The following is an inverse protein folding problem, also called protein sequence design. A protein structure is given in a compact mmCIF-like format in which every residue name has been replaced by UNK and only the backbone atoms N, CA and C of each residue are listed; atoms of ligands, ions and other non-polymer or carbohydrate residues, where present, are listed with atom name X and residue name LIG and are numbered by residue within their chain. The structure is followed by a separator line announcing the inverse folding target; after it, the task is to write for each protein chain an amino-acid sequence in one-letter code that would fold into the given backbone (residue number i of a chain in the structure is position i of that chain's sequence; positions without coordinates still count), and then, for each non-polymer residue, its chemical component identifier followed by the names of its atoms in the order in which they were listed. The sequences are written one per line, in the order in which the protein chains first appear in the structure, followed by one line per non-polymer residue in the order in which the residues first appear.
data_IF_203004688805
#
_entry.id   IF_203004688805
#
_cell.length_a   1.000
_cell.length_b   1.000
_cell.length_c   1.000
_cell.angle_alpha   90.00
_cell.angle_beta   90.00
_cell.angle_gamma   90.00
#
_symmetry.space_group_name_H-M   'P 1'
#
loop_
_entity.id
_entity.type
_entity.pdbx_description
1 polymer ?
#
# COMPACT_ATOMS: atom_id res chain seq x y z
N UNK A 1 -14.61 10.93 -23.38
CA UNK A 1 -13.63 10.06 -22.16
C UNK A 1 -12.86 9.11 -23.07
N UNK A 2 -11.66 9.78 -24.03
CA UNK A 2 -11.23 9.36 -24.33
C UNK A 2 -9.43 9.19 -23.90
N UNK A 3 -9.46 10.86 -23.22
CA UNK A 3 -8.27 11.31 -22.23
C UNK A 3 -7.67 9.88 -21.27
N UNK A 4 -9.18 9.55 -20.45
CA UNK A 4 -8.69 8.53 -19.46
C UNK A 4 -8.93 7.30 -19.94
N UNK A 5 -9.47 6.94 -21.18
CA UNK A 5 -9.11 5.42 -22.06
C UNK A 5 -7.53 5.13 -22.39
N UNK A 6 -7.29 6.90 -23.09
CA UNK A 6 -5.96 6.61 -23.45
C UNK A 6 -4.55 6.43 -21.94
N UNK A 7 -4.82 6.91 -21.28
CA UNK A 7 -4.52 6.29 -19.74
C UNK A 7 -4.36 5.09 -19.15
N UNK A 8 -5.69 4.60 -19.30
CA UNK A 8 -5.70 3.53 -18.65
C UNK A 8 -5.18 2.58 -19.64
N UNK A 9 -5.00 2.32 -21.16
CA UNK A 9 -4.64 2.06 -22.54
C UNK A 9 -2.94 1.82 -21.86
N UNK A 10 -2.19 3.00 -21.93
CA UNK A 10 -0.93 3.24 -21.19
C UNK A 10 -0.63 2.18 -20.21
N UNK A 11 -1.22 2.37 -19.29
CA UNK A 11 -1.40 1.88 -17.51
C UNK A 11 -1.26 -0.04 -17.92
N UNK A 12 -1.83 -0.18 -18.51
CA UNK A 12 -2.31 -1.53 -19.01
C UNK A 12 -1.92 -2.38 -20.06
N UNK A 13 -1.14 -1.52 -20.59
CA UNK A 13 -0.30 -1.76 -21.94
C UNK A 13 0.88 -2.25 -21.49
N UNK A 14 1.82 -1.60 -20.70
CA UNK A 14 3.07 -1.25 -20.10
C UNK A 14 3.10 -3.22 -19.56
N UNK A 15 4.12 -3.48 -19.79
CA UNK A 15 4.89 -4.70 -18.62
C UNK A 15 5.58 -4.40 -17.78
N UNK A 16 6.09 -2.79 -17.09
CA UNK A 16 6.83 -2.39 -16.28
C UNK A 16 5.96 -3.18 -14.77
N UNK A 17 6.50 -3.39 -13.94
CA UNK A 17 5.69 -3.49 -12.45
C UNK A 17 5.41 -2.46 -11.66
N UNK A 18 6.37 -1.45 -11.82
CA UNK A 18 6.20 0.00 -10.98
C UNK A 18 5.55 1.06 -12.41
N UNK A 19 4.09 1.62 -11.90
CA UNK A 19 3.76 2.62 -12.69
C UNK A 19 3.87 3.78 -12.26
N UNK A 20 4.57 4.90 -12.15
CA UNK A 20 4.27 6.34 -11.28
C UNK A 20 3.81 7.42 -12.29
N UNK A 21 2.47 7.86 -11.64
CA UNK A 21 1.85 8.97 -12.50
C UNK A 21 2.06 10.02 -12.09
N UNK A 22 2.59 11.17 -12.30
CA UNK A 22 3.08 12.60 -11.72
C UNK A 22 2.26 13.90 -12.76
N UNK A 23 1.92 14.94 -12.08
CA UNK A 23 2.38 16.37 -13.49
C UNK A 23 3.33 17.05 -12.85
N UNK A 24 3.36 16.71 -14.65
CA UNK A 24 4.97 17.37 -14.78
C UNK A 24 4.36 18.83 -15.82
N UNK A 25 5.42 20.05 -15.74
CA UNK A 25 5.77 20.91 -16.38
C UNK A 25 5.22 20.68 -17.56
N UNK A 26 4.35 21.57 -18.22
CA UNK A 26 3.65 21.85 -19.85
C UNK A 26 5.48 21.59 -20.80
N UNK A 27 5.16 20.45 -21.51
CA UNK A 27 6.11 20.59 -22.25
C UNK A 27 5.51 19.53 -23.50
N UNK A 28 5.62 20.14 -24.94
CA UNK A 28 5.27 19.19 -26.11
C UNK A 28 3.98 19.81 -26.11
N UNK A 29 3.39 18.97 -27.89
CA UNK A 29 1.99 18.85 -27.75
C UNK A 29 1.30 17.49 -27.27
N UNK A 30 1.80 16.68 -26.72
CA UNK A 30 1.36 14.97 -26.30
C UNK A 30 0.96 15.06 -24.64
N UNK A 31 -0.11 14.28 -25.10
CA UNK A 31 -1.34 14.28 -23.94
C UNK A 31 -0.80 13.90 -22.63
N UNK A 32 -0.04 13.21 -22.87
CA UNK A 32 0.73 12.01 -22.06
C UNK A 32 2.34 11.87 -22.06
N UNK A 33 3.58 12.37 -21.33
CA UNK A 33 4.96 12.00 -21.24
C UNK A 33 5.55 10.81 -20.77
N UNK A 34 5.72 9.93 -21.52
CA UNK A 34 5.90 8.46 -21.24
C UNK A 34 7.63 8.50 -20.98
N UNK A 35 8.26 7.78 -19.79
CA UNK A 35 9.20 7.87 -20.05
C UNK A 35 9.69 6.08 -19.09
N UNK A 36 10.37 5.00 -19.80
CA UNK A 36 10.74 3.91 -18.79
C UNK A 36 12.13 3.67 -18.70
N UNK A 37 12.02 3.67 -17.37
CA UNK A 37 13.73 3.46 -16.81
C UNK A 37 13.58 2.31 -15.86
N UNK A 38 14.14 1.17 -16.36
CA UNK A 38 14.62 -0.26 -15.73
C UNK A 38 13.35 -0.90 -15.33
N UNK A 39 12.92 -1.11 -14.44
CA UNK A 39 11.57 -1.58 -13.97
C UNK A 39 10.33 -0.95 -13.99
N UNK A 40 10.23 0.12 -13.72
CA UNK A 40 9.63 1.56 -13.88
C UNK A 40 9.09 2.60 -14.90
N UNK A 41 7.35 2.31 -15.33
CA UNK A 41 6.98 3.16 -16.04
C UNK A 41 6.92 4.73 -15.27
N UNK A 42 7.40 5.63 -15.55
CA UNK A 42 6.83 7.10 -15.43
C UNK A 42 5.98 7.72 -16.38
N UNK A 43 4.74 8.19 -16.13
CA UNK A 43 3.60 8.75 -16.86
C UNK A 43 3.61 10.18 -16.37
N UNK A 44 3.72 11.15 -17.41
CA UNK A 44 3.68 12.74 -16.79
C UNK A 44 2.56 13.13 -17.40
N UNK A 45 1.30 13.73 -16.65
CA UNK A 45 0.84 14.44 -17.30
C UNK A 45 0.94 16.22 -17.26
N UNK A 46 0.27 17.15 -17.96
CA UNK A 46 0.44 17.77 -17.87
C UNK A 46 -0.87 18.39 -17.18
N UNK A 47 -1.07 20.27 -16.17
CA UNK A 47 -2.18 20.34 -15.71
C UNK A 47 -3.35 20.69 -16.13
N UNK A 48 -3.18 20.92 -18.05
CA UNK A 48 -4.28 21.22 -18.36
C UNK A 48 -4.75 19.38 -18.91
N UNK A 49 -4.26 18.78 -19.49
CA UNK A 49 -4.63 17.32 -19.16
C UNK A 49 -5.26 16.61 -18.03
N UNK A 50 -4.83 16.83 -17.00
CA UNK A 50 -5.47 16.77 -15.90
C UNK A 50 -6.82 17.01 -15.59
N UNK A 51 -6.88 18.57 -15.72
CA UNK A 51 -7.79 19.41 -16.01
C UNK A 51 -9.18 18.71 -16.86
N UNK A 52 -8.37 18.28 -18.05
CA UNK A 52 -9.68 18.29 -19.27
C UNK A 52 -10.13 16.93 -18.55
N UNK A 53 -9.20 16.18 -18.10
CA UNK A 53 -10.04 14.38 -18.01
C UNK A 53 -10.83 14.87 -16.78
N UNK A 54 -10.82 15.62 -15.64
CA UNK A 54 -12.02 16.37 -15.30
C UNK A 54 -13.15 17.17 -15.67
N UNK A 55 -12.81 17.57 -16.62
CA UNK A 55 -13.94 18.19 -17.28
C UNK A 55 -15.06 16.83 -18.02
N UNK A 56 -14.41 15.79 -19.00
CA UNK A 56 -14.86 15.38 -19.45
C UNK A 56 -15.84 14.06 -18.88
N UNK A 57 -14.93 13.71 -17.67
CA UNK A 57 -15.59 13.20 -16.51
C UNK A 57 -17.05 13.75 -16.11
N UNK A 58 -17.05 15.15 -15.52
CA UNK A 58 -17.95 15.91 -15.06
C UNK A 58 -19.42 16.15 -16.28
N UNK A 59 -18.56 16.02 -17.10
CA UNK A 59 -20.01 16.43 -18.22
C UNK A 59 -20.68 15.52 -18.55
N UNK A 60 -20.25 14.07 -18.33
CA UNK A 60 -20.56 12.84 -18.35
C UNK A 60 -21.64 12.33 -17.32
N UNK A 61 -21.02 12.72 -16.15
CA UNK A 61 -21.60 12.54 -14.92
C UNK A 61 -23.13 13.66 -14.99
N UNK A 62 -23.13 14.49 -15.17
CA UNK A 62 -24.30 15.70 -15.16
C UNK A 62 -25.41 14.97 -16.18
N UNK A 63 -24.90 15.02 -17.83
CA UNK A 63 -25.47 14.35 -18.35
C UNK A 63 -26.33 13.19 -17.62
N UNK A 64 -26.00 12.14 -17.65
CA UNK A 64 -26.27 10.53 -16.67
C UNK A 64 -27.12 11.12 -15.30
N UNK A 65 -26.78 12.25 -14.52
CA UNK A 65 -26.95 12.47 -13.70
C UNK A 65 -28.46 13.03 -13.40
N UNK A 66 -28.77 13.88 -14.66
CA UNK A 66 -30.41 14.04 -14.65
C UNK A 66 -30.93 13.32 -14.96
N UNK A 67 -30.63 11.96 -15.56
CA UNK A 67 -32.03 11.03 -16.14
C UNK A 67 -32.09 10.54 -15.43
N UNK A 68 -31.75 10.28 -13.98
CA UNK A 68 -31.89 9.44 -13.01
C UNK A 68 -30.80 8.21 -13.36
N UNK A 69 -29.28 7.96 -13.39
CA UNK A 69 -28.80 6.73 -13.26
C UNK A 69 -29.25 5.39 -12.64
N UNK A 70 -30.23 4.50 -13.73
CA UNK A 70 -30.50 3.66 -13.32
C UNK A 70 -29.86 2.26 -13.79
N UNK A 71 -28.89 1.85 -13.63
CA UNK A 71 -27.86 0.66 -14.03
C UNK A 71 -28.61 -0.88 -14.76
N UNK A 72 -29.43 -0.85 -14.04
CA UNK A 72 -30.60 -2.23 -14.68
C UNK A 72 -30.90 -1.87 -15.69
N UNK A 73 -30.74 -0.75 -16.47
CA UNK A 73 -31.25 -0.16 -17.76
C UNK A 73 -30.73 0.16 -18.86
N UNK A 74 -29.31 -0.10 -18.44
CA UNK A 74 -27.82 0.97 -19.29
C UNK A 74 -27.96 -0.24 -20.55
N UNK A 75 -27.24 -0.25 -21.38
CA UNK A 75 -26.18 -1.07 -22.27
C UNK A 75 -25.23 -1.14 -21.99
N UNK A 76 -24.63 -2.09 -22.45
CA UNK A 76 -22.93 -2.25 -21.89
C UNK A 76 -22.29 -1.01 -22.08
N UNK A 77 -22.24 -0.95 -23.73
CA UNK A 77 -21.51 0.25 -23.77
C UNK A 77 -21.93 2.19 -22.96
N UNK A 78 -23.17 1.72 -22.47
CA UNK A 78 -23.21 3.13 -21.60
C UNK A 78 -22.53 2.84 -20.09
N UNK A 79 -22.49 1.32 -19.72
CA UNK A 79 -21.58 1.19 -18.57
C UNK A 79 -20.23 1.14 -18.53
N UNK A 80 -20.05 0.98 -19.92
CA UNK A 80 -18.37 1.35 -20.13
C UNK A 80 -18.14 2.68 -20.20
N UNK A 81 -18.84 3.20 -20.46
CA UNK A 81 -18.55 5.10 -20.61
C UNK A 81 -18.49 5.47 -19.37
N UNK A 82 -19.75 5.09 -18.39
CA UNK A 82 -19.95 5.59 -17.01
C UNK A 82 -18.76 4.67 -16.55
N UNK A 83 -18.37 4.01 -16.34
CA UNK A 83 -16.90 3.10 -16.21
C UNK A 83 -15.66 3.99 -15.72
N UNK A 84 -15.51 4.65 -17.40
CA UNK A 84 -14.36 5.25 -17.44
C UNK A 84 -14.55 6.67 -17.24
N UNK A 85 -15.90 7.29 -16.92
CA UNK A 85 -16.24 8.66 -16.46
C UNK A 85 -15.65 8.27 -15.33
N UNK A 86 -15.59 7.62 -14.27
CA UNK A 86 -15.76 6.95 -12.97
C UNK A 86 -14.48 6.62 -12.59
N UNK A 87 -13.23 6.26 -12.91
CA UNK A 87 -12.03 6.27 -13.14
C UNK A 87 -11.44 8.04 -13.59
N UNK A 88 -11.85 8.44 -14.37
CA UNK A 88 -11.50 9.87 -14.48
C UNK A 88 -11.94 10.73 -12.99
N UNK A 89 -12.69 10.47 -12.43
CA UNK A 89 -13.10 10.91 -11.44
C UNK A 89 -12.34 10.53 -10.34
N UNK A 90 -12.03 9.49 -9.87
CA UNK A 90 -10.61 8.87 -9.15
C UNK A 90 -9.75 9.01 -9.48
N UNK A 91 -8.67 9.45 -10.48
CA UNK A 91 -7.92 10.35 -10.57
C UNK A 91 -7.74 12.10 -10.24
N UNK A 92 -8.98 12.32 -10.68
CA UNK A 92 -9.20 13.75 -10.55
C UNK A 92 -9.80 14.54 -9.11
N UNK A 93 -10.63 13.78 -8.48
CA UNK A 93 -11.17 14.03 -7.29
C UNK A 93 -11.37 12.47 -6.22
N UNK A 94 -10.56 12.10 -5.79
CA UNK A 94 -10.49 10.61 -5.55
C UNK A 94 -11.03 10.67 -3.78
N UNK A 95 -11.87 11.27 -3.35
CA UNK A 95 -12.66 11.11 -1.93
C UNK A 95 -14.43 11.14 -2.43
N UNK A 96 -14.02 11.07 -3.69
CA UNK A 96 -16.13 11.76 -3.88
C UNK A 96 -16.66 10.20 -3.74
N UNK A 97 -17.71 9.92 -2.53
CA UNK A 97 -18.08 8.46 -2.23
C UNK A 97 -19.43 8.44 -3.30
N UNK A 98 -20.26 9.31 -3.72
CA UNK A 98 -21.03 8.75 -4.52
C UNK A 98 -20.43 7.61 -5.90
N UNK A 99 -19.66 8.94 -6.14
CA UNK A 99 -18.54 7.78 -7.54
C UNK A 99 -17.70 6.73 -7.27
N UNK A 100 -16.94 6.66 -6.11
CA UNK A 100 -16.37 5.59 -5.58
C UNK A 100 -17.99 4.21 -5.65
N UNK A 101 -18.81 4.46 -5.31
CA UNK A 101 -20.14 3.48 -4.35
C UNK A 101 -20.48 3.25 -6.39
N UNK A 102 -20.58 3.87 -7.43
CA UNK A 102 -21.10 4.16 -8.63
C UNK A 102 -20.44 2.92 -9.24
N UNK A 103 -18.50 3.36 -8.92
CA UNK A 103 -17.96 2.56 -9.55
C UNK A 103 -17.49 1.35 -9.20
N UNK A 104 -17.85 0.80 -7.74
CA UNK A 104 -17.63 -0.25 -7.14
C UNK A 104 -18.83 -1.53 -8.20
N UNK A 105 -20.00 -0.65 -8.11
CA UNK A 105 -21.35 -1.43 -8.89
C UNK A 105 -20.88 -1.70 -9.99
N UNK A 106 -20.13 -0.39 -10.82
CA UNK A 106 -19.96 -1.01 -12.29
C UNK A 106 -18.91 -2.29 -12.83
N UNK A 107 -17.63 -2.02 -11.64
CA UNK A 107 -17.25 -2.76 -11.83
C UNK A 107 -17.00 -4.63 -11.01
N UNK A 108 -18.28 -4.59 -10.63
CA UNK A 108 -19.05 -5.89 -10.70
C UNK A 108 -19.87 -6.27 -11.61
N UNK A 109 -20.37 -5.16 -12.00
CA UNK A 109 -21.46 -5.39 -13.70
C UNK A 109 -20.47 -5.93 -14.64
N UNK A 110 -19.65 -5.14 -14.74
CA UNK A 110 -18.73 -5.35 -16.06
C UNK A 110 -17.66 -6.47 -15.96
N UNK A 111 -17.26 -6.94 -14.85
CA UNK A 111 -16.60 -8.63 -14.52
C UNK A 111 -14.89 -8.13 -14.68
N UNK A 112 -14.69 -6.37 -14.12
CA UNK A 112 -13.62 -5.93 -14.59
C UNK A 112 -11.92 -5.69 -13.50
N UNK A 113 -12.56 -6.80 -12.37
CA UNK A 113 -12.14 -6.44 -11.31
C UNK A 113 -10.32 -6.35 -11.39
N UNK A 114 -9.84 -7.19 -12.24
CA UNK A 114 -8.49 -7.67 -12.56
C UNK A 114 -7.72 -6.60 -13.23
N UNK A 115 -8.79 -6.00 -14.19
CA UNK A 115 -8.48 -4.59 -15.11
C UNK A 115 -8.18 -3.45 -13.85
N UNK A 116 -9.30 -3.32 -13.31
CA UNK A 116 -9.54 -2.23 -12.13
C UNK A 116 -8.56 -2.21 -11.38
N UNK A 117 -8.10 -3.48 -10.65
CA UNK A 117 -6.98 -3.77 -9.41
C UNK A 117 -5.79 -2.97 -10.27
N UNK A 118 -5.39 -3.49 -11.38
CA UNK A 118 -4.06 -2.89 -12.00
C UNK A 118 -4.23 -1.43 -12.48
N UNK A 119 -5.23 -0.48 -12.66
CA UNK A 119 -5.17 0.77 -13.12
C UNK A 119 -5.56 1.71 -11.46
N UNK A 120 -6.13 1.32 -10.38
CA UNK A 120 -6.55 1.54 -9.29
C UNK A 120 -5.13 1.76 -8.45
N UNK A 121 -4.65 0.47 -8.50
CA UNK A 121 -3.47 0.40 -7.96
C UNK A 121 -2.10 1.11 -8.51
N UNK A 122 -2.14 1.53 -9.51
CA UNK A 122 -1.30 2.55 -10.11
C UNK A 122 -1.48 3.90 -9.76
N UNK A 123 -3.19 4.15 -9.76
CA UNK A 123 -3.14 5.75 -8.81
C UNK A 123 -2.83 5.90 -8.04
N UNK A 124 -2.73 5.13 -6.86
CA UNK A 124 -1.89 5.05 -5.42
C UNK A 124 -0.55 5.17 -5.80
N UNK A 125 -0.16 5.08 -6.45
CA UNK A 125 1.41 5.21 -6.92
C UNK A 125 1.40 6.77 -8.24
N UNK A 126 0.70 7.58 -7.29
CA UNK A 126 0.79 8.55 -7.98
C UNK A 126 2.14 9.62 -7.40
N UNK A 127 3.16 10.31 -8.32
CA UNK A 127 3.27 11.42 -6.95
C UNK A 127 2.40 13.22 -6.58
N UNK A 128 1.43 12.53 -6.87
CA UNK A 128 -0.13 13.77 -6.17
C UNK A 128 -0.49 13.41 -4.63
N UNK A 129 -0.17 13.45 -3.60
CA UNK A 129 0.01 13.53 -2.57
C UNK A 129 -1.93 12.94 -2.41
N UNK A 130 -2.82 14.15 -2.94
CA UNK A 130 -4.25 13.72 -2.74
C UNK A 130 -4.80 12.46 -3.24
N UNK A 131 -3.96 12.02 -4.33
CA UNK A 131 -4.30 10.49 -4.94
C UNK A 131 -3.82 9.39 -4.48
N UNK A 132 -2.42 9.35 -3.75
CA UNK A 132 -1.45 8.16 -3.21
C UNK A 132 -1.79 8.26 -2.10
N UNK A 133 -2.32 9.23 -1.03
CA UNK A 133 -2.77 8.98 0.33
C UNK A 133 -4.52 8.82 0.67
N UNK A 134 -5.30 8.54 -0.99
CA UNK A 134 -6.75 8.17 -0.90
C UNK A 134 -7.01 7.43 0.43
N UNK A 135 -8.19 7.61 1.14
CA UNK A 135 -8.68 7.11 2.09
C UNK A 135 -9.93 5.80 1.20
N UNK A 136 -10.00 6.46 0.42
CA UNK A 136 -11.52 5.05 -0.54
C UNK A 136 -10.37 4.07 -1.38
N UNK A 137 -9.64 4.99 -2.00
CA UNK A 137 -8.53 4.10 -3.28
C UNK A 137 -8.17 3.39 -2.34
N UNK A 138 -7.46 3.12 -1.67
CA UNK A 138 -6.74 2.51 -0.57
C UNK A 138 -7.43 0.91 -0.11
N UNK A 139 -9.03 1.43 0.16
CA UNK A 139 -10.31 0.23 0.41
C UNK A 139 -10.41 -0.16 -0.48
N UNK A 140 -10.60 0.16 -1.40
CA UNK A 140 -10.97 -0.53 -2.87
C UNK A 140 -10.29 -0.81 -3.33
N UNK A 141 -8.70 -0.53 -3.49
CA UNK A 141 -7.58 -1.81 -3.04
C UNK A 141 -7.73 -3.17 -2.65
N UNK A 142 -8.40 -2.62 -1.33
CA UNK A 142 -8.41 -4.17 -0.27
C UNK A 142 -9.10 -5.24 -1.20
N UNK A 143 -10.51 -4.39 -0.97
CA UNK A 143 -11.64 -5.41 -1.68
C UNK A 143 -11.10 -6.38 -3.32
N UNK A 144 -10.23 -5.43 -4.16
CA UNK A 144 -10.01 -5.79 -5.05
C UNK A 144 -8.87 -6.97 -5.36
N UNK A 145 -7.82 -6.61 -4.36
CA UNK A 145 -6.59 -7.71 -3.97
C UNK A 145 -7.29 -9.03 -3.09
N UNK A 146 -8.28 -8.82 -2.04
CA UNK A 146 -8.78 -10.03 -1.68
C UNK A 146 -10.15 -10.64 -2.64
N UNK A 147 -10.39 -10.11 -3.86
CA UNK A 147 -11.03 -11.06 -4.76
C UNK A 147 -10.02 -11.71 -5.15
N UNK A 148 -8.78 -11.08 -5.83
CA UNK A 148 -7.41 -11.74 -6.86
C UNK A 148 -7.31 -13.13 -5.89
N UNK A 149 -6.94 -12.53 -4.46
CA UNK A 149 -6.75 -13.70 -3.69
C UNK A 149 -7.69 -14.72 -3.46
N UNK A 150 -8.51 -14.82 -3.28
CA UNK A 150 -9.77 -15.72 -3.04
C UNK A 150 -9.19 -16.66 -4.38
N UNK A 151 -9.87 -16.19 -5.39
CA UNK A 151 -9.25 -17.04 -6.73
C UNK A 151 -7.47 -17.82 -6.58
N UNK A 152 -6.85 -17.56 -5.51
CA UNK A 152 -5.31 -18.15 -5.38
C UNK A 152 -4.36 -17.79 -6.50
N UNK A 153 -4.59 -16.17 -6.95
CA UNK A 153 -3.88 -15.28 -8.25
C UNK A 153 -2.39 -15.08 -6.94
N UNK A 154 -1.83 -14.59 -7.88
CA UNK A 154 -0.65 -13.82 -7.73
C UNK A 154 -0.39 -12.27 -6.73
N UNK A 155 -0.26 -11.63 -6.02
CA UNK A 155 -0.21 -10.40 -5.51
C UNK A 155 1.08 -9.85 -5.13
N UNK A 156 1.99 -10.90 -5.67
CA UNK A 156 3.48 -9.73 -5.16
C UNK A 156 3.94 -8.54 -5.78
N UNK A 157 3.33 -8.17 -7.04
CA UNK A 157 3.36 -7.18 -7.63
C UNK A 157 3.02 -6.09 -6.49
N UNK A 158 1.62 -6.21 -6.16
CA UNK A 158 0.89 -5.18 -5.67
C UNK A 158 1.37 -4.75 -4.33
N UNK A 159 2.09 -5.68 -3.84
CA UNK A 159 2.84 -5.69 -2.52
C UNK A 159 4.27 -4.29 -2.69
N UNK A 160 4.92 -4.89 -3.83
CA UNK A 160 6.11 -3.89 -4.36
C UNK A 160 5.35 -2.69 -4.52
N UNK A 161 4.43 -2.57 -5.54
CA UNK A 161 3.49 -1.03 -6.04
C UNK A 161 3.54 -0.75 -4.57
N UNK A 162 2.56 -1.09 -3.39
CA UNK A 162 2.35 -0.55 -2.67
C UNK A 162 3.57 0.43 -1.63
N UNK A 163 4.72 -0.37 -1.69
CA UNK A 163 5.56 -0.13 -1.41
C UNK A 163 6.62 1.21 -1.56
N UNK A 164 6.41 1.17 -3.03
CA UNK A 164 7.26 2.22 -3.58
C UNK A 164 6.03 3.60 -3.79
N UNK A 165 4.58 3.20 -3.28
CA UNK A 165 3.70 4.42 -2.95
C UNK A 165 3.75 4.94 -1.77
N UNK A 166 4.31 4.00 -0.87
CA UNK A 166 4.65 4.86 0.71
C UNK A 166 6.27 5.89 0.32
N UNK A 167 7.26 5.06 -0.15
CA UNK A 167 8.55 5.87 -0.26
C UNK A 167 8.22 7.11 -1.01
N UNK A 168 7.36 7.05 -2.17
CA UNK A 168 7.07 8.29 -3.01
C UNK A 168 6.69 9.23 -1.74
N UNK A 169 5.58 9.48 -0.90
CA UNK A 169 5.24 10.52 0.66
C UNK A 169 5.72 9.81 1.62
N UNK A 170 5.91 10.49 2.11
CA UNK A 170 6.98 10.23 3.90
C UNK A 170 4.95 10.61 4.75
N UNK A 171 5.14 9.09 5.51
CA UNK A 171 4.05 9.02 6.29
C UNK A 171 2.86 8.69 6.03
N UNK A 172 2.82 7.87 4.72
CA UNK A 172 1.55 6.89 4.17
C UNK A 172 0.92 6.13 4.77
N UNK A 173 0.34 6.99 6.02
CA UNK A 173 -0.38 5.94 6.75
C UNK A 173 -1.66 4.62 5.82
N UNK A 174 -1.96 5.32 5.39
CA UNK A 174 -2.80 4.39 4.46
C UNK A 174 -2.21 3.08 3.31
N UNK A 175 -0.90 3.70 2.62
CA UNK A 175 -0.46 3.04 1.98
C UNK A 175 0.03 1.41 3.02
N UNK A 176 0.92 2.02 3.97
CA UNK A 176 0.95 1.36 4.94
C UNK A 176 0.00 0.40 6.27
N UNK A 177 -0.96 0.82 5.94
CA UNK A 177 -2.04 0.33 6.51
C UNK A 177 -2.43 -0.45 5.41
N UNK A 178 -2.75 -0.96 4.28
CA UNK A 178 -2.83 -1.90 3.36
C UNK A 178 -1.60 -2.50 3.14
N UNK A 179 -0.33 -2.31 3.62
CA UNK A 179 0.93 -3.45 3.10
C UNK A 179 1.00 -4.22 4.60
N UNK A 180 0.98 -3.43 5.96
CA UNK A 180 0.19 -4.55 6.92
C UNK A 180 -0.64 -5.55 6.98
N UNK A 181 -1.74 -5.20 6.41
CA UNK A 181 -2.73 -6.17 6.46
C UNK A 181 -2.59 -7.16 5.33
N UNK A 182 -1.63 -6.77 4.03
CA UNK A 182 -1.57 -8.18 3.08
C UNK A 182 -0.31 -8.76 3.73
N UNK A 183 0.32 -8.38 4.13
CA UNK A 183 1.18 -9.41 4.69
C UNK A 183 0.50 -10.00 6.10
N UNK A 184 -0.02 -9.65 6.26
CA UNK A 184 -0.51 -10.63 7.14
C UNK A 184 -1.12 -11.58 6.74
N UNK A 185 -2.31 -11.49 5.48
CA UNK A 185 -3.01 -11.95 4.56
C UNK A 185 -1.78 -13.05 3.39
N UNK A 186 -0.90 -12.48 3.22
CA UNK A 186 -0.02 -13.33 2.13
C UNK A 186 0.99 -14.57 3.41
N UNK A 187 1.11 -14.21 4.27
CA UNK A 187 1.72 -14.94 5.61
C UNK A 187 0.58 -16.30 6.05
N UNK A 188 -0.59 -15.96 6.07
CA UNK A 188 -1.92 -16.67 6.48
C UNK A 188 -2.08 -17.77 5.49
N UNK A 189 -1.83 -17.34 4.13
CA UNK A 189 -1.74 -17.66 2.66
C UNK A 189 -0.42 -18.61 2.13
N UNK A 190 0.63 -18.70 3.48
CA UNK A 190 1.73 -19.69 3.48
C UNK A 190 2.52 -18.87 1.57
N UNK A 191 2.52 -17.54 1.47
CA UNK A 191 2.79 -16.93 0.44
C UNK A 191 4.31 -16.47 1.14
N UNK A 192 5.10 -16.45 0.05
CA UNK A 192 6.70 -16.45 0.36
C UNK A 192 6.87 -14.81 0.32
N UNK A 193 7.82 -14.22 1.06
CA UNK A 193 7.74 -12.48 1.56
C UNK A 193 8.89 -12.21 1.06
N UNK A 194 10.03 -13.10 1.23
CA UNK A 194 11.60 -13.02 1.27
C UNK A 194 12.27 -11.77 0.25
N UNK A 195 11.93 -11.65 -0.75
CA UNK A 195 11.80 -10.71 -1.68
C UNK A 195 11.34 -9.28 -0.82
N UNK A 196 9.99 -9.24 -0.92
CA UNK A 196 9.90 -8.09 -0.87
C UNK A 196 10.35 -7.68 0.87
N UNK A 197 10.46 -8.31 1.70
CA UNK A 197 10.91 -7.91 3.21
C UNK A 197 12.38 -7.72 2.81
N UNK A 198 13.13 -7.99 2.09
CA UNK A 198 14.25 -7.46 1.85
C UNK A 198 14.49 -5.81 1.28
N UNK A 199 13.06 -5.49 0.30
CA UNK A 199 13.01 -4.28 -0.30
C UNK A 199 12.19 -3.21 0.85
N UNK A 200 11.15 -3.92 1.94
CA UNK A 200 11.27 -2.98 2.79
C UNK A 200 12.28 -2.65 3.57
N UNK A 201 12.74 -3.92 4.16
CA UNK A 201 14.32 -3.22 4.72
C UNK A 201 15.28 -2.28 4.44
N UNK A 202 15.31 -2.19 3.28
CA UNK A 202 16.00 -1.31 2.50
C UNK A 202 15.18 -0.19 2.33
N UNK A 203 13.79 0.11 1.99
CA UNK A 203 13.62 1.19 2.07
C UNK A 203 13.21 1.32 3.51
N UNK A 204 13.19 1.18 4.46
CA UNK A 204 13.42 1.60 6.12
C UNK A 204 14.69 2.43 6.46
N UNK A 205 15.44 1.48 5.43
CA UNK A 205 16.94 2.24 6.07
C UNK A 205 17.32 3.72 5.40
N UNK A 206 16.08 3.90 4.05
CA UNK A 206 16.32 4.76 3.12
C UNK A 206 15.76 5.85 3.80
N UNK A 207 14.47 5.74 4.91
CA UNK A 207 13.55 6.21 5.34
C UNK A 207 13.31 6.40 7.16
N UNK A 208 14.44 6.61 7.71
CA UNK A 208 14.87 7.02 9.31
C UNK A 208 13.32 6.99 10.14
N UNK A 209 12.79 8.21 9.84
CA UNK A 209 12.06 8.79 10.58
C UNK A 209 10.79 8.47 9.76
N UNK A 210 10.40 7.47 9.13
CA UNK A 210 9.21 7.23 8.46
C UNK A 210 8.35 6.26 9.78
N UNK A 211 7.98 6.54 10.57
CA UNK A 211 7.36 5.45 11.73
C UNK A 211 6.30 4.58 10.97
N UNK A 212 5.67 5.01 10.15
CA UNK A 212 5.15 4.21 9.08
C UNK A 212 5.27 2.93 8.83
N UNK A 213 6.58 3.37 7.99
CA UNK A 213 7.41 2.23 7.10
C UNK A 213 7.98 1.42 7.98
N UNK A 214 8.26 1.66 9.04
CA UNK A 214 8.90 1.12 10.73
C UNK A 214 7.72 0.16 11.16
N UNK A 215 6.78 0.97 11.10
CA UNK A 215 5.48 -0.20 11.64
C UNK A 215 5.47 -1.09 10.80
N UNK A 216 5.30 -0.70 9.12
CA UNK A 216 5.16 -1.91 8.66
C UNK A 216 5.91 -3.05 8.92
N UNK A 217 7.24 -2.76 8.73
CA UNK A 217 8.30 -4.00 9.24
C UNK A 217 8.34 -4.46 10.39
N UNK A 218 7.72 -3.75 11.32
CA UNK A 218 7.31 -4.45 12.67
C UNK A 218 6.46 -5.68 11.82
N UNK A 219 5.21 -5.34 11.06
CA UNK A 219 4.31 -6.53 11.23
C UNK A 219 5.16 -7.45 10.10
N UNK A 220 6.03 -7.46 9.48
CA UNK A 220 6.58 -8.06 8.66
C UNK A 220 7.45 -9.06 9.61
N UNK A 221 8.36 -9.04 10.40
CA UNK A 221 8.86 -9.22 11.46
C UNK A 221 8.21 -10.45 12.33
N UNK A 222 6.72 -9.73 13.43
CA UNK A 222 6.12 -10.09 14.46
C UNK A 222 4.99 -9.63 14.31
N UNK A 223 3.91 -9.50 13.21
CA UNK A 223 2.38 -9.01 13.45
C UNK A 223 1.97 -9.60 15.11
N UNK A 224 1.17 -8.62 15.50
CA UNK A 224 0.16 -8.78 16.71
C UNK A 224 -0.92 -9.60 16.55
N UNK A 225 -1.10 -10.29 17.70
CA UNK A 225 -2.90 -11.11 17.79
C UNK A 225 -4.13 -10.66 17.10
N UNK A 226 -3.69 -9.32 17.68
CA UNK A 226 -5.22 -8.70 17.42
C UNK A 226 -5.32 -8.08 16.09
N UNK A 227 -4.03 -7.59 15.24
CA UNK A 227 -3.84 -7.60 13.66
C UNK A 227 -4.56 -8.84 13.16
N UNK A 228 -3.50 -9.72 13.21
CA UNK A 228 -4.26 -11.28 12.98
C UNK A 228 -5.82 -11.77 13.10
N UNK A 229 -6.07 -11.63 14.04
CA UNK A 229 -7.44 -12.01 14.44
C UNK A 229 -8.28 -11.28 13.34
N UNK A 230 -8.29 -9.55 13.38
CA UNK A 230 -8.57 -8.51 12.56
C UNK A 230 -8.85 -8.90 10.55
N UNK A 231 -7.38 -9.72 10.48
CA UNK A 231 -7.34 -9.75 9.35
C UNK A 231 -7.50 -11.23 8.58
N UNK A 232 -7.79 -12.25 9.34
CA UNK A 232 -7.87 -13.77 8.97
C UNK A 232 -9.78 -14.12 9.84
N UNK A 233 -10.11 -13.57 10.54
CA UNK A 233 -11.58 -13.67 10.72
C UNK A 233 -12.89 -12.45 11.24
N UNK A 234 -12.16 -11.48 10.85
CA UNK A 234 -13.33 -10.22 10.66
C UNK A 234 -13.26 -9.98 9.29
N UNK A 235 -12.08 -9.42 8.80
CA UNK A 235 -12.04 -8.66 7.64
C UNK A 235 -12.09 -10.20 6.10
N UNK A 236 -11.35 -10.76 6.86
CA UNK A 236 -11.58 -11.54 5.22
C UNK A 236 -13.00 -12.52 4.97
N UNK A 237 -13.51 -12.99 6.51
CA UNK A 237 -14.90 -13.19 6.59
C UNK A 237 -16.02 -12.59 6.34
N UNK A 238 -15.78 -11.33 6.23
CA UNK A 238 -17.12 -10.56 6.19
C UNK A 238 -16.95 -10.37 4.67
N UNK A 239 -15.63 -10.37 3.75
CA UNK A 239 -15.97 -9.87 2.82
C UNK A 239 -15.97 -11.57 2.01
N UNK A 240 -15.45 -12.24 2.18
CA UNK A 240 -15.75 -14.25 1.29
C UNK A 240 -16.45 -15.00 2.24
N UNK A 241 -17.40 -14.59 2.65
CA UNK A 241 -18.12 -15.72 3.78
C UNK A 241 -17.43 -16.91 4.45
N UNK A 242 -16.17 -16.59 4.59
CA UNK A 242 -15.12 -18.24 4.78
C UNK A 242 -13.99 -17.38 6.15
N UNK A 243 -13.56 -18.95 6.48
CA UNK A 243 -12.82 -18.44 7.94
C UNK A 243 -11.47 -18.68 7.42
N UNK A 244 -10.34 -18.16 7.22
CA UNK A 244 -8.78 -18.25 6.58
C UNK A 244 -8.18 -18.86 7.98
N UNK A 245 -7.59 -19.86 7.99
CA UNK A 245 -6.81 -20.78 8.80
C UNK A 245 -5.74 -19.98 9.61
N UNK A 246 -5.99 -19.89 10.95
CA UNK A 246 -5.08 -19.12 11.69
C UNK A 246 -3.42 -19.78 11.09
N UNK A 247 -2.75 -20.05 10.40
CA UNK A 247 -1.69 -20.72 10.48
C UNK A 247 -0.61 -19.53 9.73
N UNK A 248 0.02 -19.64 11.24
CA UNK A 248 0.88 -17.95 10.88
C UNK A 248 2.34 -18.94 10.88
N UNK A 249 3.01 -19.43 9.94
CA UNK A 249 4.23 -19.91 9.85
C UNK A 249 5.42 -19.00 10.69
N UNK A 250 6.44 -19.32 11.50
CA UNK A 250 6.93 -18.53 12.35
C UNK A 250 8.50 -18.59 11.81
N UNK A 251 8.42 -17.67 11.05
CA UNK A 251 9.70 -17.20 10.96
C UNK A 251 11.02 -16.74 11.77
N UNK A 252 11.95 -17.14 12.13
CA UNK A 252 12.84 -16.89 12.84
C UNK A 252 13.69 -15.41 12.14
N UNK A 253 13.56 -14.27 12.58
CA UNK A 253 14.40 -12.97 11.87
C UNK A 253 15.30 -12.41 13.46
N UNK A 254 15.65 -13.37 14.14
CA UNK A 254 16.65 -12.66 15.24
C UNK A 254 17.82 -12.08 14.33
N UNK A 255 18.28 -12.81 13.85
CA UNK A 255 19.79 -12.36 13.21
C UNK A 255 19.56 -11.06 12.26
N UNK A 256 18.61 -11.04 11.81
CA UNK A 256 18.16 -9.61 10.56
C UNK A 256 17.78 -8.74 12.16
N UNK A 257 16.90 -8.77 12.96
CA UNK A 257 16.81 -8.04 13.58
C UNK A 257 17.88 -7.20 14.38
N UNK A 258 18.71 -8.43 15.14
CA UNK A 258 20.38 -7.95 15.17
C UNK A 258 21.15 -7.36 14.72
N UNK A 259 21.53 -7.21 13.49
CA UNK A 259 22.19 -6.84 12.40
C UNK A 259 21.06 -5.15 11.93
N UNK A 260 20.31 -5.41 12.22
CA UNK A 260 19.57 -3.77 11.75
C UNK A 260 19.98 -3.14 12.80
N UNK A 261 19.66 -4.02 14.26
CA UNK A 261 19.86 -2.76 15.60
C UNK A 261 21.46 -1.94 15.59
N UNK A 262 22.02 -3.21 14.89
CA UNK A 262 23.46 -2.81 14.81
C UNK A 262 23.75 -1.70 14.22
N UNK A 263 23.17 -1.82 12.78
CA UNK A 263 23.35 -0.70 11.70
C UNK A 263 22.86 0.59 11.91
N UNK A 264 21.53 0.36 12.86
CA UNK A 264 21.38 1.61 13.22
C UNK A 264 21.92 2.39 14.09
N UNK A 265 23.05 1.79 15.19
CA UNK A 265 24.12 2.73 15.94
C UNK A 265 24.96 2.62 15.07
N UNK A 266 25.49 2.18 14.24
CA UNK A 266 26.82 2.65 13.56
C UNK A 266 26.47 3.86 12.80
N UNK A 267 25.05 3.78 12.23
CA UNK A 267 24.67 4.91 11.37
C UNK A 267 24.38 6.23 12.45
N UNK A 268 24.85 5.92 13.19
CA UNK A 268 24.52 7.25 13.95
C UNK A 268 22.95 7.69 14.27
N UNK A 269 22.03 6.91 13.91
CA UNK A 269 20.70 6.94 13.75
C UNK A 269 19.94 8.24 14.69
N UNK A 270 19.41 8.88 14.73
CA UNK A 270 18.56 10.28 15.62
C UNK A 270 17.47 9.73 15.68
N UNK A 271 17.08 9.08 15.34
CA UNK A 271 15.36 9.12 15.17
C UNK A 271 15.23 7.21 15.99
N UNK A 272 14.27 8.04 17.22
CA UNK A 272 13.91 6.61 18.59
C UNK A 272 13.15 5.27 17.50
N UNK A 273 11.89 5.84 16.82
CA UNK A 273 11.34 4.54 16.21
C UNK A 273 12.10 3.17 15.85
N UNK A 274 12.95 3.66 14.99
CA UNK A 274 14.10 2.59 14.57
C UNK A 274 14.12 1.69 15.76
N UNK A 275 14.64 1.69 16.59
CA UNK A 275 14.86 0.88 17.69
C UNK A 275 14.20 0.42 18.41
N UNK A 276 12.80 1.63 18.91
CA UNK A 276 11.57 0.49 19.19
C UNK A 276 10.85 -0.15 18.64
N UNK A 277 10.84 0.09 17.08
CA UNK A 277 10.70 -1.30 16.67
C UNK A 277 11.30 -2.84 16.16
N UNK A 278 12.28 -2.69 16.58
CA UNK A 278 13.20 -3.58 16.87
C UNK A 278 13.04 -4.22 17.96
N UNK A 279 12.68 -3.44 18.97
CA UNK A 279 12.33 -3.68 20.84
C UNK A 279 11.67 -4.78 20.29
N UNK A 280 10.64 -4.36 20.25
CA UNK A 280 8.81 -4.89 20.31
C UNK A 280 8.94 -6.00 18.93
N UNK A 281 9.99 -5.86 17.87
CA UNK A 281 9.52 -7.35 17.15
C UNK A 281 10.07 -8.73 17.73
N UNK A 282 10.67 -8.88 18.52
CA UNK A 282 11.28 -9.75 19.43
C UNK A 282 10.86 -10.28 21.07
N UNK A 283 10.54 -11.55 21.18
CA UNK A 283 10.06 -12.12 21.71
C UNK A 283 11.87 -12.68 22.98
N UNK A 284 12.59 -12.90 22.28
CA UNK A 284 13.94 -13.32 22.73
C UNK A 284 14.33 -12.53 23.91
N UNK A 285 14.73 -12.92 25.15
CA UNK A 285 15.16 -12.46 26.14
C UNK A 285 16.57 -12.23 25.56
N UNK A 286 17.64 -13.18 25.30
CA UNK A 286 18.55 -13.22 24.63
C UNK A 286 19.28 -12.19 23.84
N UNK A 287 18.44 -11.85 22.98
CA UNK A 287 18.26 -11.17 21.89
C UNK A 287 18.36 -9.26 22.58
N UNK A 288 17.13 -9.61 23.52
CA UNK A 288 17.41 -7.88 24.14
C UNK A 288 18.28 -8.13 25.21
N UNK A 289 19.04 -9.08 25.51
CA UNK A 289 20.31 -8.79 26.38
C UNK A 289 21.35 -8.35 25.55
N UNK A 290 21.50 -8.47 24.56
CA UNK A 290 22.33 -8.57 23.28
C UNK A 290 21.65 -6.89 22.52
N UNK A 291 21.09 -6.31 22.75
CA UNK A 291 20.99 -5.06 22.19
C UNK A 291 21.09 -3.93 23.98
N UNK A 292 21.06 -4.62 24.89
CA UNK A 292 21.28 -4.03 25.97
C UNK A 292 23.15 -3.56 25.95
N UNK A 293 23.47 -4.52 25.75
CA UNK A 293 25.18 -4.60 25.72
C UNK A 293 25.84 -3.60 24.78
N UNK A 294 24.59 -3.47 23.31
CA UNK A 294 24.91 -2.95 22.22
C UNK A 294 24.78 -1.43 23.29
N UNK A 295 23.74 -1.35 23.28
CA UNK A 295 23.35 0.01 23.66
C UNK A 295 24.39 0.44 25.31
N UNK A 296 24.90 -0.09 25.83
CA UNK A 296 26.03 0.06 26.94
C UNK A 296 27.31 0.76 26.36
N UNK A 297 27.32 0.37 25.15
CA UNK A 297 28.73 0.87 24.14
C UNK A 297 28.41 2.46 23.34
N UNK A 298 27.44 2.44 23.86
CA UNK A 298 26.40 3.56 22.65
C UNK A 298 27.04 5.22 23.25
N UNK A 299 27.08 5.86 22.37
CA UNK A 299 26.79 7.26 22.91
C UNK A 299 25.69 8.31 22.37
N UNK A 300 24.66 7.36 22.13
CA UNK A 300 23.12 8.60 21.10
C UNK A 300 22.84 8.98 22.77
N UNK A 301 22.28 10.02 22.04
CA UNK A 301 21.63 11.15 23.38
C UNK A 301 20.33 10.07 23.56
N UNK A 302 19.71 9.14 23.09
CA UNK A 302 18.64 8.75 22.85
C UNK A 302 18.49 7.55 24.06
N UNK A 303 19.36 6.87 24.24
CA UNK A 303 20.04 5.39 25.19
C UNK A 303 19.46 5.37 26.33
N UNK A 304 19.09 6.24 27.40
CA UNK A 304 18.51 5.96 28.49
C UNK A 304 17.45 5.80 28.05
N UNK A 305 16.24 6.28 27.09
CA UNK A 305 14.81 6.16 26.49
C UNK A 305 15.24 4.80 26.34
N UNK A 306 16.02 4.49 25.61
CA UNK A 306 15.88 3.23 24.63
C UNK A 306 15.98 2.05 25.85
N UNK A 307 16.87 1.98 26.74
CA UNK A 307 16.98 1.45 27.86
C UNK A 307 15.65 0.94 28.93
N UNK A 308 15.21 2.17 28.75
CA UNK A 308 13.98 1.88 29.84
C UNK A 308 12.86 0.87 28.71
N UNK A 309 12.71 1.10 27.90
CA UNK A 309 11.76 0.60 26.87
C UNK A 309 12.40 -0.65 26.63
N UNK A 310 13.44 -1.18 26.87
CA UNK A 310 14.17 -2.47 26.56
C UNK A 310 13.86 -3.26 28.03
N UNK A 311 14.01 -2.69 29.10
CA UNK A 311 13.51 -3.47 30.15
C UNK A 311 12.27 -3.68 30.60
N UNK A 312 11.03 -2.52 29.80
CA UNK A 312 9.76 -2.81 29.74
C UNK A 312 9.46 -4.04 29.38
N UNK A 313 9.89 -4.07 27.97
CA UNK A 313 10.33 -5.47 27.04
C UNK A 313 10.18 -6.72 27.56
N UNK A 314 11.39 -6.85 28.15
CA UNK A 314 11.74 -7.62 29.26
C UNK A 314 10.93 -8.52 30.79
N UNK A 315 10.28 -7.60 31.06
CA UNK A 315 9.20 -7.34 31.64
C UNK A 315 7.93 -8.20 31.34
N UNK A 316 7.37 -7.59 30.32
CA UNK A 316 6.17 -8.36 29.22
C UNK A 316 6.46 -9.39 29.11
N UNK A 317 7.63 -10.22 28.55
CA UNK A 317 7.54 -11.23 28.36
C UNK A 317 7.58 -12.58 29.20
N UNK A 318 8.59 -11.84 30.41
CA UNK A 318 8.64 -12.55 31.87
C UNK A 318 7.35 -12.89 32.48
N UNK A 319 5.65 -11.68 31.99
CA UNK A 319 5.03 -12.11 32.96
C UNK A 319 4.22 -12.74 31.85
N UNK A 320 4.12 -13.09 30.63
CA UNK A 320 3.04 -13.91 29.81
C UNK A 320 4.13 -15.88 29.34
N UNK A 321 5.08 -15.92 30.24
CA UNK A 321 5.45 -16.99 30.10
C UNK A 321 5.00 -17.61 31.84
#
# INVERSE_FOLDING_TARGET
MQLIKDLCDVLTTSNKPIKIIGIVPQSGEEDFIIHEEGDTLEIGLTKQIYFRIFKESHEVFHTHHEDRLRIDSLSHSNMEELYYMTLGYLITTNEHSTIIALHEELVERLGNHEYDLEIVSCFLTCRMKRINKSSMLWHFVKKLTMIRLSKDYDVSQFLCRALVSCELHFANYYGNNYLQWLIVLCKSKEVELNEFQNMLIDSCRKHLSDSSLWGTLKVAFNPDKVLIEYVTSVYYNRLTGESLLKKFPRVDYNDTVVTLFEWLLRSYCQYKTPFLVLIESTNSLTILDEFGKMLNKSTLKSTTDLKDKLLKRKQQILSTQ
#
